data_IF_618338379827
#
_entry.id   IF_618338379827
#
_cell.length_a   1.000
_cell.length_b   1.000
_cell.length_c   1.000
_cell.angle_alpha   90.00
_cell.angle_beta   90.00
_cell.angle_gamma   90.00
#
_symmetry.space_group_name_H-M   'P 1'
#
loop_
_entity.id
_entity.type
_entity.pdbx_description
1 polymer ?
#
# COMPACT_ATOMS: atom_id res chain seq x y z
N UNK A 1 10.12 -3.15 6.72
CA UNK A 1 9.69 -1.61 5.92
C UNK A 1 8.62 -1.51 6.46
N UNK A 2 8.27 -0.13 7.16
CA UNK A 2 7.33 -0.05 8.15
C UNK A 2 6.58 1.26 7.03
N UNK A 3 5.27 1.31 7.04
CA UNK A 3 4.22 2.11 6.38
C UNK A 3 2.98 2.63 7.15
N UNK A 4 1.98 3.65 6.63
CA UNK A 4 0.67 3.99 6.80
C UNK A 4 0.15 3.60 5.84
N UNK A 5 -1.22 2.51 5.90
CA UNK A 5 -2.33 2.40 4.90
C UNK A 5 -3.57 2.88 4.94
N UNK A 6 -4.06 3.76 4.13
CA UNK A 6 -5.46 4.31 5.02
C UNK A 6 -6.39 3.56 3.84
N UNK A 7 -7.43 3.49 4.49
CA UNK A 7 -8.49 2.68 3.51
C UNK A 7 -9.65 3.43 3.88
N UNK A 8 -9.80 4.08 2.61
CA UNK A 8 -10.76 4.58 1.96
C UNK A 8 -12.63 4.42 2.58
N UNK A 9 -12.27 3.19 2.87
CA UNK A 9 -14.02 2.13 3.60
C UNK A 9 -14.12 2.66 4.69
N UNK A 10 -13.21 2.88 5.60
CA UNK A 10 -12.95 2.89 7.00
C UNK A 10 -12.73 4.10 7.62
N UNK A 11 -13.16 5.03 7.29
CA UNK A 11 -13.04 6.67 7.84
C UNK A 11 -11.95 7.00 9.08
N UNK A 12 -11.53 5.87 9.53
CA UNK A 12 -11.47 6.15 10.91
C UNK A 12 -9.71 6.09 11.49
N UNK A 13 -8.74 5.18 10.44
CA UNK A 13 -7.15 5.56 11.28
C UNK A 13 -6.69 4.76 9.95
N UNK A 14 -5.44 5.17 10.08
CA UNK A 14 -4.31 4.74 8.98
C UNK A 14 -3.95 3.59 9.85
N UNK A 15 -3.74 1.98 9.31
CA UNK A 15 -3.24 0.88 9.57
C UNK A 15 -1.49 0.96 9.53
N UNK A 16 -0.45 0.78 10.42
CA UNK A 16 0.65 1.04 10.04
C UNK A 16 0.65 -0.72 9.69
N UNK A 17 1.29 -1.04 8.32
CA UNK A 17 2.00 -2.13 8.42
C UNK A 17 3.14 -2.46 8.41
N UNK A 18 3.97 -3.53 8.61
CA UNK A 18 5.35 -3.42 8.34
C UNK A 18 5.44 -5.15 7.42
N UNK A 19 6.14 -4.55 6.48
CA UNK A 19 6.76 -5.91 5.24
C UNK A 19 8.15 -6.19 5.80
N UNK A 20 8.25 -7.82 5.63
CA UNK A 20 9.81 -8.01 6.40
C UNK A 20 10.90 -8.42 4.83
N UNK A 21 9.86 -8.87 3.66
CA UNK A 21 10.20 -9.33 2.37
C UNK A 21 9.33 -8.37 1.24
N UNK A 22 9.86 -8.75 0.27
CA UNK A 22 9.48 -8.32 -1.20
C UNK A 22 7.62 -9.03 -1.40
N UNK A 23 8.10 -10.27 -1.18
CA UNK A 23 7.07 -11.83 -1.15
C UNK A 23 5.67 -11.17 -0.38
N UNK A 24 6.02 -11.29 1.00
CA UNK A 24 5.10 -11.16 1.50
C UNK A 24 4.17 -9.34 1.54
N UNK A 25 5.01 -8.13 0.68
CA UNK A 25 4.51 -7.43 0.28
C UNK A 25 3.37 -7.72 -1.05
N UNK A 26 3.66 -8.32 -1.58
CA UNK A 26 2.92 -8.61 -3.37
C UNK A 26 1.93 -9.40 -3.16
N UNK A 27 2.11 -10.39 -1.68
CA UNK A 27 1.10 -11.84 -0.74
C UNK A 27 -0.15 -10.64 -0.46
N UNK A 28 0.30 -9.46 0.47
CA UNK A 28 -0.41 -8.59 1.16
C UNK A 28 -0.94 -7.82 -0.31
N UNK A 29 -0.74 -7.35 -1.31
CA UNK A 29 -1.32 -6.36 -2.32
C UNK A 29 -2.63 -7.44 -3.18
N UNK A 30 -1.89 -8.92 -2.93
CA UNK A 30 -3.05 -10.07 -3.42
C UNK A 30 -4.36 -10.24 -2.81
N UNK A 31 -4.26 -10.46 -1.76
CA UNK A 31 -4.60 -10.60 -0.75
C UNK A 31 -6.09 -9.79 -0.72
N UNK A 32 -5.65 -8.67 -0.87
CA UNK A 32 -6.55 -7.25 -1.05
C UNK A 32 -7.30 -7.13 -2.27
N UNK A 33 -6.74 -8.07 -2.78
CA UNK A 33 -6.85 -7.63 -4.43
C UNK A 33 -6.48 -5.92 -5.20
N UNK A 34 -4.83 -5.65 -4.61
CA UNK A 34 -4.67 -4.76 -5.13
C UNK A 34 -3.37 -4.92 -5.83
N UNK A 35 -2.99 -3.64 -6.84
CA UNK A 35 -1.95 -4.00 -7.86
C UNK A 35 -0.75 -3.49 -7.11
N UNK A 36 -1.22 -2.48 -6.74
CA UNK A 36 -0.17 -1.04 -6.22
C UNK A 36 -0.85 -0.47 -4.94
N UNK A 37 0.65 0.32 -4.55
CA UNK A 37 0.25 1.19 -3.69
C UNK A 37 0.18 2.66 -4.36
N UNK A 38 -0.69 3.83 -3.60
CA UNK A 38 -0.08 5.16 -4.04
C UNK A 38 0.47 5.75 -3.00
N UNK A 39 1.17 6.72 -2.73
CA UNK A 39 0.97 7.85 -1.97
C UNK A 39 0.08 8.57 -2.14
N UNK A 40 -0.18 9.07 -0.12
CA UNK A 40 -1.75 9.47 -0.17
C UNK A 40 -1.53 10.78 -0.30
N UNK A 41 -2.17 11.54 -0.77
CA UNK A 41 -1.96 13.06 -1.54
C UNK A 41 -0.99 13.30 -2.31
N UNK A 42 -0.57 12.10 -3.00
CA UNK A 42 0.83 12.12 -4.32
C UNK A 42 0.72 11.45 -5.53
N UNK A 43 1.08 11.49 -6.36
CA UNK A 43 0.65 10.81 -7.62
C UNK A 43 1.73 9.29 -7.99
N UNK A 44 2.66 9.05 -7.28
CA UNK A 44 3.53 8.06 -7.01
C UNK A 44 2.89 6.46 -6.83
N UNK A 45 3.14 6.08 -7.94
CA UNK A 45 3.04 4.86 -7.59
C UNK A 45 3.89 3.46 -7.05
N UNK A 46 3.52 3.01 -6.10
CA UNK A 46 4.43 1.52 -5.60
C UNK A 46 4.56 0.45 -5.88
N UNK A 47 5.01 0.00 -6.19
CA UNK A 47 4.58 -1.46 -6.88
C UNK A 47 5.65 -2.71 -5.96
N UNK A 48 6.98 -2.25 -5.54
CA UNK A 48 7.95 -2.83 -4.87
C UNK A 48 8.37 -2.01 -3.62
N UNK A 49 8.90 -2.91 -2.68
CA UNK A 49 8.98 -3.11 -0.66
C UNK A 49 10.36 -1.85 -1.16
N UNK A 50 11.51 -1.63 -2.40
CA UNK A 50 12.13 -0.44 -2.00
C UNK A 50 11.49 0.31 -2.09
N UNK A 51 11.04 0.92 -2.63
CA UNK A 51 10.31 2.41 -3.22
C UNK A 51 9.22 2.75 -2.19
N UNK A 52 9.08 2.02 -1.03
CA UNK A 52 8.20 1.89 0.38
C UNK A 52 9.16 2.88 1.17
N UNK A 53 8.32 4.02 1.59
CA UNK A 53 9.11 5.37 2.08
C UNK A 53 7.91 5.42 3.66
N UNK A 54 9.24 4.97 4.86
CA UNK A 54 8.65 4.86 6.01
C UNK A 54 8.33 6.45 6.80
N UNK A 55 7.24 6.44 7.27
CA UNK A 55 6.27 6.94 7.70
C UNK A 55 5.23 7.76 6.38
N UNK A 56 5.39 7.67 5.49
CA UNK A 56 4.52 8.25 4.27
C UNK A 56 2.92 6.97 4.53
N UNK A 57 2.19 7.75 4.23
CA UNK A 57 0.28 7.03 3.74
C UNK A 57 0.24 6.27 2.73
N UNK A 58 -0.25 5.56 2.53
CA UNK A 58 -0.33 4.54 1.08
C UNK A 58 -1.41 4.23 1.23
N UNK A 59 -2.41 4.40 -0.20
CA UNK A 59 -3.32 3.64 -0.49
C UNK A 59 -3.43 2.82 -1.44
N UNK A 60 -3.91 1.91 -1.25
CA UNK A 60 -4.19 0.32 -2.00
C UNK A 60 -5.18 0.95 -3.45
N UNK A 61 -4.71 0.10 -4.66
CA UNK A 61 -5.15 0.86 -5.77
C UNK A 61 -5.27 -1.21 -6.83
N UNK A 62 -6.32 -1.17 -6.69
CA UNK A 62 -6.79 -1.93 -7.88
C UNK A 62 -6.38 -1.77 -9.16
N UNK A 63 -5.55 -2.45 -10.48
CA UNK A 63 -5.68 -1.71 -11.70
C UNK A 63 -7.49 -1.77 -12.31
N UNK A 64 -8.21 -0.39 -12.36
CA UNK A 64 -9.39 -0.97 -12.76
C UNK A 64 -8.97 -1.09 -14.26
N UNK A 65 -8.98 -2.38 -14.59
CA UNK A 65 -9.32 -3.69 -15.58
C UNK A 65 -9.98 -4.62 -15.72
N UNK A 66 -11.11 -4.54 -16.23
CA UNK A 66 -11.93 -5.29 -16.46
C UNK A 66 -11.61 -6.14 -16.08
#
# INVERSE_FOLDING_TARGET
>A
MTIKLCDASRMQTPEDKTFYTEEDFRDFLSRRGWTFLREYGGYRNVDSLDDLRPGVMYQGLRSLGD
#
